data_IF_121219204275
#
_entry.id   IF_121219204275
#
_cell.length_a   1.000
_cell.length_b   1.000
_cell.length_c   1.000
_cell.angle_alpha   90.00
_cell.angle_beta   90.00
_cell.angle_gamma   90.00
#
_symmetry.space_group_name_H-M   'P 1'
#
loop_
_entity.id
_entity.type
_entity.pdbx_description
1 polymer ?
#
# COMPACT_ATOMS: atom_id res chain seq x y z
N UNK A 1 0.66 -0.73 -12.49
CA UNK A 1 -0.21 -0.67 -11.84
C UNK A 1 -1.30 -2.29 -11.69
N UNK A 2 -1.42 -1.93 -10.74
CA UNK A 2 -1.70 -3.61 -10.35
C UNK A 2 -3.38 -3.43 -9.43
N UNK A 3 -5.04 -4.37 -9.94
CA UNK A 3 -6.01 -4.22 -9.30
C UNK A 3 -5.77 -4.82 -7.80
N UNK A 4 -6.57 -4.10 -6.95
CA UNK A 4 -6.06 -4.49 -5.47
C UNK A 4 -7.88 -4.30 -4.85
N UNK A 5 -8.95 -5.11 -4.86
CA UNK A 5 -10.55 -5.10 -4.88
C UNK A 5 -10.63 -3.94 -5.94
N UNK A 6 -11.38 -2.54 -5.22
CA UNK A 6 -12.06 -1.54 -6.08
C UNK A 6 -10.94 -0.71 -6.34
N UNK A 7 -9.57 -0.74 -5.43
CA UNK A 7 -8.57 0.13 -5.76
C UNK A 7 -7.27 -0.34 -6.88
N UNK A 8 -6.41 0.16 -7.30
CA UNK A 8 -5.23 0.36 -8.05
C UNK A 8 -4.00 0.79 -7.50
N UNK A 9 -2.96 -0.27 -6.99
CA UNK A 9 -1.86 0.07 -6.94
C UNK A 9 -1.04 0.33 -7.93
N UNK A 10 -0.15 1.54 -7.77
CA UNK A 10 0.54 2.33 -8.56
C UNK A 10 2.04 3.12 -8.07
N UNK A 11 2.41 2.03 -8.62
CA UNK A 11 4.49 2.26 -8.13
C UNK A 11 4.73 4.12 -8.60
N UNK A 12 5.79 4.69 -7.66
CA UNK A 12 5.78 6.14 -7.91
C UNK A 12 6.87 6.08 -7.23
N UNK A 13 8.03 6.09 -8.22
CA UNK A 13 9.56 6.41 -7.42
C UNK A 13 10.03 6.24 -6.18
N UNK A 14 9.59 4.64 -5.53
CA UNK A 14 10.39 4.29 -4.85
C UNK A 14 8.83 3.94 -3.29
N UNK A 15 7.94 4.30 -3.81
CA UNK A 15 6.80 4.08 -3.09
C UNK A 15 5.71 3.50 -3.91
N UNK A 16 4.24 3.19 -3.45
CA UNK A 16 3.07 3.49 -3.99
C UNK A 16 1.84 3.85 -3.41
N UNK A 17 1.47 4.28 -4.40
CA UNK A 17 0.08 4.61 -4.29
C UNK A 17 -0.98 3.96 -4.30
N UNK A 18 -2.18 3.63 -3.37
CA UNK A 18 -3.53 2.91 -3.27
C UNK A 18 -4.19 4.48 -4.18
N UNK A 19 -5.12 3.70 -5.45
CA UNK A 19 -6.18 4.89 -5.56
C UNK A 19 -7.72 4.24 -5.86
N UNK A 20 -8.22 5.13 -5.74
CA UNK A 20 -9.73 4.33 -5.92
C UNK A 20 -10.46 4.02 -7.66
N UNK A 21 -11.39 4.12 -7.70
CA UNK A 21 -11.60 4.41 -9.50
C UNK A 21 -11.73 5.43 -10.06
N UNK A 22 -12.18 6.68 -9.35
CA UNK A 22 -11.91 8.26 -9.56
C UNK A 22 -10.22 8.70 -9.24
N UNK A 23 -9.67 7.60 -9.50
CA UNK A 23 -8.04 8.23 -9.23
C UNK A 23 -7.78 9.03 -7.97
N UNK A 24 -8.56 8.48 -7.47
CA UNK A 24 -8.16 9.78 -6.14
C UNK A 24 -7.66 8.81 -5.17
N UNK A 25 -6.46 9.59 -4.49
CA UNK A 25 -5.32 8.68 -3.19
C UNK A 25 -6.03 8.01 -2.32
N UNK A 26 -6.03 6.84 -2.16
CA UNK A 26 -6.45 6.34 -0.78
C UNK A 26 -5.36 6.07 0.29
N UNK A 27 -4.01 5.77 0.03
CA UNK A 27 -2.99 5.55 0.57
C UNK A 27 -1.54 5.80 -0.10
N UNK A 28 -0.73 5.93 0.64
CA UNK A 28 1.10 5.95 0.23
C UNK A 28 1.48 5.05 1.21
N UNK A 29 2.09 4.11 0.34
CA UNK A 29 2.61 2.89 0.82
C UNK A 29 4.17 3.38 0.87
N UNK A 30 4.83 2.95 2.06
CA UNK A 30 6.07 2.91 2.11
C UNK A 30 7.10 1.88 2.53
N UNK A 31 8.01 1.61 1.83
CA UNK A 31 9.22 0.49 2.50
C UNK A 31 9.94 1.45 3.72
N UNK A 32 10.13 0.52 4.84
CA UNK A 32 10.72 1.35 5.62
C UNK A 32 11.83 0.75 6.17
N UNK A 33 12.42 -0.58 5.63
CA UNK A 33 13.64 -1.40 5.29
C UNK A 33 13.14 -2.28 6.47
N UNK A 34 13.90 -4.06 6.44
CA UNK A 34 13.32 -5.07 7.52
C UNK A 34 12.55 -5.42 7.07
N UNK A 35 11.43 -5.56 6.38
CA UNK A 35 10.06 -6.46 6.39
C UNK A 35 8.88 -5.01 7.02
N UNK A 36 9.41 -4.39 7.21
CA UNK A 36 8.75 -3.34 8.23
C UNK A 36 7.87 -2.01 6.74
N UNK A 37 6.98 -2.13 6.89
CA UNK A 37 5.69 -1.24 6.17
C UNK A 37 4.87 -0.23 6.36
N UNK A 38 4.85 1.14 5.72
CA UNK A 38 3.99 2.05 6.60
C UNK A 38 3.13 2.44 5.52
N UNK A 39 1.96 2.47 5.45
CA UNK A 39 0.44 3.42 5.06
C UNK A 39 0.11 4.55 5.14
N UNK A 40 0.19 5.52 4.56
CA UNK A 40 -0.74 6.66 5.52
C UNK A 40 -1.40 7.00 4.39
N UNK A 41 -3.19 7.64 4.83
CA UNK A 41 -4.03 8.23 4.36
C UNK A 41 -4.31 9.56 3.96
N UNK A 42 -4.74 10.07 2.88
CA UNK A 42 -4.75 11.65 3.00
C UNK A 42 -5.08 12.70 4.26
N UNK A 43 -5.37 11.94 4.75
CA UNK A 43 -6.14 12.40 6.50
C UNK A 43 -5.22 12.93 7.62
N UNK A 44 -4.07 12.13 7.19
CA UNK A 44 -2.57 12.01 7.64
C UNK A 44 -2.76 10.26 9.10
N UNK A 45 -3.40 10.15 8.72
CA UNK A 45 -3.69 8.54 10.02
C UNK A 45 -2.47 6.97 9.60
N UNK A 46 -2.06 6.62 9.93
CA UNK A 46 -0.50 5.69 9.04
C UNK A 46 -1.03 4.40 10.05
N UNK A 47 -0.64 3.45 9.40
CA UNK A 47 -0.86 2.21 9.76
C UNK A 47 0.74 1.51 9.43
N UNK A 48 1.21 0.86 10.34
CA UNK A 48 2.37 -0.28 10.31
C UNK A 48 2.56 -1.81 9.85
N UNK A 49 2.87 -2.48 8.79
CA UNK A 49 2.86 -3.44 8.92
C UNK A 49 3.61 -4.33 8.88
N UNK A 50 3.91 -5.71 9.38
CA UNK A 50 5.23 -6.76 9.01
C UNK A 50 5.13 -7.16 7.98
N UNK A 51 5.72 -7.16 7.06
CA UNK A 51 5.46 -8.12 5.88
C UNK A 51 6.46 -9.14 6.28
N UNK A 52 5.97 -10.52 6.14
CA UNK A 52 6.17 -11.67 6.24
C UNK A 52 7.54 -11.92 5.47
N UNK A 53 8.65 -12.38 5.50
CA UNK A 53 9.64 -12.95 4.60
C UNK A 53 9.74 -13.24 3.39
N UNK A 54 9.07 -13.90 3.29
CA UNK A 54 8.19 -15.15 1.81
C UNK A 54 7.06 -14.39 0.89
N UNK A 55 7.15 -13.41 1.32
CA UNK A 55 6.30 -12.26 0.48
C UNK A 55 6.64 -11.68 -0.42
N UNK A 56 6.67 -12.50 -2.00
CA UNK A 56 6.84 -12.12 -2.92
C UNK A 56 6.95 -10.64 -3.56
N UNK A 57 5.58 -9.81 -3.32
CA UNK A 57 5.07 -8.68 -3.74
C UNK A 57 4.50 -7.78 -2.41
N UNK A 58 5.66 -7.14 -1.62
CA UNK A 58 5.48 -6.73 -0.16
C UNK A 58 4.26 -5.72 -0.72
N UNK A 59 4.74 -4.69 -1.60
CA UNK A 59 3.63 -3.70 -1.77
C UNK A 59 1.90 -4.23 -2.11
N UNK A 60 1.95 -5.26 -2.76
CA UNK A 60 0.75 -5.51 -3.30
C UNK A 60 -0.13 -6.62 -1.64
N UNK A 61 0.63 -7.13 -0.98
CA UNK A 61 -0.10 -7.72 0.41
C UNK A 61 0.21 -6.38 1.20
N UNK A 62 0.39 -5.32 1.18
CA UNK A 62 0.42 -4.48 2.12
C UNK A 62 -0.87 -3.45 1.57
N UNK A 63 -1.24 -3.68 0.03
CA UNK A 63 -2.42 -3.10 -0.60
C UNK A 63 -3.90 -3.76 -0.25
N UNK A 64 -3.59 -5.02 0.38
CA UNK A 64 -4.98 -6.18 0.45
C UNK A 64 -4.38 -6.41 2.08
N UNK A 65 -3.98 -5.69 3.07
CA UNK A 65 -4.58 -5.45 4.08
C UNK A 65 -5.33 -4.37 4.06
N UNK A 66 -5.17 -3.24 3.64
CA UNK A 66 -5.64 -1.93 3.63
C UNK A 66 -6.90 -2.32 3.38
N UNK A 67 -6.77 -3.39 2.23
CA UNK A 67 -8.62 -3.07 1.39
C UNK A 67 -9.27 -4.56 2.22
N UNK A 68 -8.57 -4.65 3.13
CA UNK A 68 -9.38 -5.88 3.50
C UNK A 68 -10.18 -5.35 5.07
N UNK A 69 -9.44 -4.35 5.71
CA UNK A 69 -10.32 -3.57 7.15
C UNK A 69 -11.48 -3.19 6.88
#
# INVERSE_FOLDING_TARGET
>A
MVKVGDCTLVPFGGLWFLTDADDRLVSTILDMGEGTWRARTPEGSARTFEVPPDVADPPLWVAREITAA
#
